data_IF_793924254639
#
_entry.id   IF_793924254639
#
_cell.length_a   1.000
_cell.length_b   1.000
_cell.length_c   1.000
_cell.angle_alpha   90.00
_cell.angle_beta   90.00
_cell.angle_gamma   90.00
#
_symmetry.space_group_name_H-M   'P 1'
#
loop_
_entity.id
_entity.type
_entity.pdbx_description
1 polymer ?
#
# COMPACT_ATOMS: atom_id res chain seq x y z
N UNK A 1 -5.68 -17.81 25.86
CA UNK A 1 -4.33 -17.97 25.65
C UNK A 1 -3.95 -17.19 23.99
N UNK A 2 -2.64 -16.57 23.86
CA UNK A 2 -2.39 -16.67 22.70
C UNK A 2 -1.83 -17.44 21.76
N UNK A 3 -2.06 -18.05 20.42
CA UNK A 3 -1.82 -19.15 19.94
C UNK A 3 -0.17 -19.07 19.55
N UNK A 4 0.82 -20.19 19.79
CA UNK A 4 2.06 -20.39 19.72
C UNK A 4 2.13 -20.58 18.18
N UNK A 5 2.92 -19.86 17.51
CA UNK A 5 3.49 -19.81 16.01
C UNK A 5 4.54 -20.14 16.35
N UNK A 6 5.62 -20.09 17.55
CA UNK A 6 7.48 -20.56 17.42
C UNK A 6 7.44 -20.88 18.86
N UNK A 7 8.26 -21.93 18.53
CA UNK A 7 9.05 -22.15 20.14
C UNK A 7 10.97 -22.40 19.72
N UNK A 8 11.15 -22.11 21.03
CA UNK A 8 12.79 -22.76 20.65
C UNK A 8 13.14 -23.99 20.03
N UNK A 9 12.59 -24.85 19.59
CA UNK A 9 13.05 -26.24 18.87
C UNK A 9 12.48 -25.88 17.63
N UNK A 10 11.61 -25.34 17.65
CA UNK A 10 11.11 -25.36 16.17
C UNK A 10 11.59 -24.27 15.33
N UNK A 11 12.16 -23.20 16.14
CA UNK A 11 12.84 -21.90 15.45
C UNK A 11 14.64 -22.40 15.50
N UNK A 12 14.69 -23.26 16.25
CA UNK A 12 16.44 -24.01 16.35
C UNK A 12 16.27 -24.54 14.82
N UNK A 13 15.74 -25.51 14.70
CA UNK A 13 15.40 -26.62 13.47
C UNK A 13 15.26 -25.45 12.37
N UNK A 14 14.65 -24.30 12.31
CA UNK A 14 14.21 -23.70 11.26
C UNK A 14 15.14 -22.73 10.99
N UNK A 15 16.25 -22.33 12.01
CA UNK A 15 17.56 -21.38 11.24
C UNK A 15 18.87 -21.59 11.27
N UNK A 16 19.03 -22.62 11.91
CA UNK A 16 19.90 -23.44 12.60
C UNK A 16 20.90 -23.08 13.88
N UNK A 17 19.95 -21.72 14.16
CA UNK A 17 20.79 -21.33 15.27
C UNK A 17 20.30 -21.94 16.59
N UNK A 18 21.03 -21.70 17.72
CA UNK A 18 20.87 -22.00 19.39
C UNK A 18 20.80 -21.03 20.14
N UNK A 19 19.80 -21.80 20.98
CA UNK A 19 19.47 -20.86 22.43
C UNK A 19 19.35 -21.70 23.52
N UNK A 20 20.18 -21.70 24.67
CA UNK A 20 19.53 -22.49 25.90
C UNK A 20 18.37 -22.49 26.23
N UNK A 21 17.78 -21.53 27.02
CA UNK A 21 16.75 -21.38 27.46
C UNK A 21 15.50 -21.63 26.15
N UNK A 22 14.71 -22.11 27.28
CA UNK A 22 13.33 -22.44 26.09
C UNK A 22 12.33 -21.25 26.64
N UNK A 23 11.72 -20.91 25.51
CA UNK A 23 10.85 -20.02 24.97
C UNK A 23 9.64 -20.36 24.24
N UNK A 24 8.31 -19.90 23.90
CA UNK A 24 7.37 -19.72 22.92
C UNK A 24 6.75 -18.54 22.43
N UNK A 25 6.83 -18.35 21.22
CA UNK A 25 6.50 -17.04 20.87
C UNK A 25 4.92 -16.91 20.26
N UNK A 26 3.96 -15.84 20.33
CA UNK A 26 2.87 -16.17 19.32
C UNK A 26 3.02 -14.69 18.45
N UNK A 27 3.95 -13.99 18.23
CA UNK A 27 4.55 -13.39 17.36
C UNK A 27 5.95 -12.69 16.84
N UNK A 28 6.27 -12.14 15.73
CA UNK A 28 7.46 -11.88 15.50
C UNK A 28 7.48 -10.26 15.35
N UNK A 29 8.61 -9.79 15.89
CA UNK A 29 8.55 -7.75 16.00
C UNK A 29 9.75 -7.58 15.92
N UNK A 30 10.22 -6.41 14.64
CA UNK A 30 11.70 -5.88 14.55
C UNK A 30 11.69 -5.00 15.48
N UNK A 31 10.64 -4.37 15.75
CA UNK A 31 10.71 -2.50 16.49
C UNK A 31 9.95 -2.68 17.68
N UNK A 32 11.20 -2.04 18.61
CA UNK A 32 11.33 -2.81 19.82
C UNK A 32 10.12 -1.66 20.73
N UNK A 33 9.95 -0.54 20.29
CA UNK A 33 8.49 0.56 20.46
C UNK A 33 7.33 -0.16 20.55
N UNK A 34 7.26 -1.30 19.36
CA UNK A 34 5.57 -1.51 18.92
C UNK A 34 5.50 -2.73 19.09
N UNK A 35 6.85 -3.63 19.81
CA UNK A 35 6.48 -4.85 20.06
C UNK A 35 5.56 -5.52 20.97
N UNK A 36 4.88 -6.74 20.67
CA UNK A 36 3.80 -7.21 21.83
C UNK A 36 4.05 -7.87 22.67
N UNK A 37 3.62 -8.40 23.92
CA UNK A 37 3.86 -9.34 25.02
C UNK A 37 3.25 -10.75 24.28
N UNK A 38 5.18 -11.11 24.35
CA UNK A 38 4.94 -12.77 23.20
C UNK A 38 5.31 -12.59 22.08
N UNK A 39 5.82 -11.82 22.15
CA UNK A 39 7.03 -11.90 20.36
C UNK A 39 8.25 -12.34 20.86
N UNK A 40 8.83 -12.58 19.43
CA UNK A 40 10.10 -13.00 19.52
C UNK A 40 10.68 -11.42 18.59
N UNK A 41 11.39 -11.22 19.26
CA UNK A 41 12.56 -10.07 18.35
C UNK A 41 13.48 -10.56 17.61
N UNK A 42 13.96 -9.54 16.63
CA UNK A 42 14.30 -9.63 15.37
C UNK A 42 15.63 -8.53 15.34
N UNK A 43 16.54 -9.02 15.61
CA UNK A 43 17.50 -7.67 16.17
C UNK A 43 18.36 -7.64 14.28
N UNK A 44 17.49 -7.04 13.25
CA UNK A 44 18.02 -6.97 11.88
C UNK A 44 19.52 -5.46 12.14
N UNK A 45 20.39 -5.90 11.23
CA UNK A 45 21.01 -4.54 11.46
C UNK A 45 20.94 -3.98 10.59
N UNK A 46 21.42 -2.41 10.95
CA UNK A 46 20.89 -1.64 9.76
C UNK A 46 21.57 -0.35 10.65
N UNK A 47 21.56 0.97 9.98
CA UNK A 47 21.63 2.06 10.29
C UNK A 47 21.98 2.59 11.62
N UNK A 48 20.83 1.70 12.39
CA UNK A 48 20.71 1.67 14.16
C UNK A 48 20.84 -0.04 13.76
N UNK A 49 22.00 -0.76 14.41
CA UNK A 49 21.93 -1.59 15.00
C UNK A 49 21.08 -2.57 16.06
N UNK A 50 19.95 -3.50 16.04
CA UNK A 50 18.86 -3.92 16.17
C UNK A 50 19.46 -4.50 17.76
N UNK A 51 20.37 -4.77 17.73
CA UNK A 51 21.26 -5.50 18.86
C UNK A 51 21.54 -4.63 20.47
N UNK A 52 21.19 -3.21 20.25
CA UNK A 52 21.20 -2.53 20.71
C UNK A 52 19.79 -2.21 21.23
N UNK A 53 19.33 -2.32 21.04
CA UNK A 53 17.34 -2.69 21.37
C UNK A 53 17.08 -3.56 22.33
N UNK A 54 17.71 -5.13 22.10
CA UNK A 54 17.28 -5.89 22.71
C UNK A 54 16.99 -6.16 24.01
N UNK A 55 17.47 -5.79 24.55
CA UNK A 55 17.36 -4.58 26.22
C UNK A 55 16.02 -3.85 25.94
N UNK A 56 15.29 -3.26 25.18
CA UNK A 56 14.34 -2.60 25.21
C UNK A 56 13.38 -3.70 24.70
N UNK A 57 13.25 -4.46 23.65
CA UNK A 57 12.57 -5.42 23.58
C UNK A 57 11.74 -6.20 24.32
N UNK A 58 13.08 -6.49 24.93
CA UNK A 58 12.65 -7.37 26.45
C UNK A 58 11.43 -6.63 27.41
N UNK A 59 12.00 -5.20 27.93
CA UNK A 59 11.41 -4.37 28.90
C UNK A 59 10.06 -3.99 27.94
N UNK A 60 9.89 -4.55 26.94
CA UNK A 60 8.55 -4.11 26.12
C UNK A 60 7.59 -5.71 26.03
N UNK A 61 8.26 -6.53 26.73
CA UNK A 61 7.32 -7.52 26.43
C UNK A 61 8.07 -8.86 25.10
N UNK A 62 9.27 -8.85 25.03
CA UNK A 62 9.59 -9.78 23.87
C UNK A 62 10.11 -11.10 24.66
N UNK A 63 9.30 -12.34 24.24
CA UNK A 63 9.85 -13.70 25.12
C UNK A 63 10.98 -14.18 24.79
N UNK A 64 11.86 -13.72 23.84
CA UNK A 64 13.06 -14.04 23.28
C UNK A 64 13.86 -13.43 22.05
N UNK A 65 14.86 -13.02 21.77
CA UNK A 65 15.28 -12.32 20.95
C UNK A 65 16.30 -13.29 19.50
N UNK A 66 16.30 -12.76 18.45
CA UNK A 66 16.65 -13.56 17.42
C UNK A 66 18.04 -12.64 17.14
N UNK A 67 19.45 -13.28 17.30
CA UNK A 67 20.55 -12.17 17.04
C UNK A 67 21.45 -12.77 16.27
N UNK A 68 22.47 -12.11 15.73
CA UNK A 68 23.54 -12.71 14.81
C UNK A 68 24.92 -12.71 16.13
N UNK A 69 25.00 -12.25 17.10
CA UNK A 69 25.93 -11.71 18.01
C UNK A 69 25.84 -11.30 19.30
N UNK A 70 26.20 -11.90 20.32
CA UNK A 70 25.45 -11.51 22.29
C UNK A 70 25.36 -10.51 22.14
N UNK A 71 24.71 -9.83 22.59
CA UNK A 71 24.13 -8.42 22.93
C UNK A 71 25.08 -7.81 24.24
N UNK A 72 25.34 -6.94 24.41
CA UNK A 72 26.14 -6.46 25.77
C UNK A 72 24.97 -7.36 27.06
N UNK A 73 25.96 -6.99 28.02
CA UNK A 73 24.40 -7.42 29.03
C UNK A 73 23.79 -8.69 29.10
N UNK A 74 23.99 -9.18 28.14
CA UNK A 74 23.22 -10.66 28.46
C UNK A 74 24.36 -11.62 28.19
N UNK A 75 23.41 -13.00 28.24
CA UNK A 75 24.89 -14.12 28.60
C UNK A 75 23.94 -15.52 28.44
N UNK A 76 24.75 -16.61 28.25
CA UNK A 76 24.59 -17.80 27.49
C UNK A 76 22.89 -18.43 27.99
N UNK A 77 22.41 -18.27 29.37
CA UNK A 77 21.25 -18.67 29.92
C UNK A 77 20.61 -17.35 29.13
N UNK A 78 20.11 -16.13 28.70
CA UNK A 78 19.26 -15.24 28.32
C UNK A 78 18.41 -16.20 26.60
N UNK A 79 17.50 -15.71 26.66
CA UNK A 79 16.54 -16.26 25.53
C UNK A 79 16.82 -15.38 24.20
N UNK A 80 18.17 -15.90 24.20
CA UNK A 80 18.71 -15.52 22.78
C UNK A 80 18.91 -16.65 21.32
N UNK A 81 18.28 -16.43 20.47
CA UNK A 81 18.56 -17.30 19.82
C UNK A 81 19.38 -16.43 18.47
N UNK A 82 20.90 -17.45 19.18
CA UNK A 82 22.06 -16.85 17.80
C UNK A 82 22.30 -17.84 16.82
N UNK A 83 22.09 -16.82 15.73
CA UNK A 83 22.00 -17.12 14.05
C UNK A 83 23.32 -16.81 13.45
N UNK A 84 23.63 -16.91 12.42
CA UNK A 84 24.88 -16.72 11.81
C UNK A 84 23.84 -15.48 11.29
N UNK A 85 23.19 -15.14 10.25
CA UNK A 85 22.48 -14.09 9.80
C UNK A 85 21.13 -14.11 10.10
N UNK A 86 20.39 -13.07 10.78
CA UNK A 86 19.36 -12.77 11.47
C UNK A 86 18.06 -12.74 10.06
N UNK A 87 18.64 -11.63 8.87
CA UNK A 87 18.00 -11.75 7.39
C UNK A 87 17.75 -13.10 7.44
N UNK A 88 18.39 -14.14 7.06
CA UNK A 88 18.46 -15.34 6.34
C UNK A 88 17.93 -16.48 7.43
N UNK A 89 18.03 -16.10 8.50
CA UNK A 89 17.06 -16.91 9.54
C UNK A 89 15.60 -16.66 9.08
N UNK A 90 15.33 -15.35 9.77
CA UNK A 90 13.60 -15.06 9.06
C UNK A 90 13.50 -15.44 8.05
N UNK A 91 14.17 -15.70 6.81
CA UNK A 91 13.88 -16.00 5.18
C UNK A 91 13.22 -17.79 5.62
N UNK A 92 14.62 -18.48 6.41
CA UNK A 92 14.19 -20.00 6.35
C UNK A 92 12.91 -20.23 7.01
N UNK A 93 12.89 -19.17 8.65
CA UNK A 93 11.69 -19.47 9.03
C UNK A 93 10.18 -18.66 8.19
N UNK A 94 10.28 -18.00 7.67
CA UNK A 94 9.12 -17.94 6.31
C UNK A 94 8.58 -18.77 5.35
N UNK A 95 10.26 -19.44 5.04
CA UNK A 95 9.79 -21.17 4.36
C UNK A 95 9.31 -22.12 4.68
N UNK A 96 9.49 -21.87 5.87
CA UNK A 96 8.89 -23.43 6.63
C UNK A 96 7.51 -23.16 7.22
N UNK A 97 7.50 -22.08 7.51
CA UNK A 97 5.92 -21.76 7.76
C UNK A 97 4.96 -21.64 6.33
N UNK A 98 5.48 -21.39 5.41
CA UNK A 98 4.70 -21.18 4.00
C UNK A 98 4.90 -22.45 3.56
N UNK A 99 5.59 -23.55 3.95
CA UNK A 99 5.51 -24.82 2.97
C UNK A 99 4.38 -25.42 4.68
N UNK A 100 4.32 -25.26 5.56
CA UNK A 100 3.25 -26.18 6.68
C UNK A 100 2.03 -25.99 6.62
N UNK A 101 1.87 -24.39 5.45
CA UNK A 101 0.09 -23.94 5.75
C UNK A 101 -0.03 -24.18 4.37
N UNK A 102 -1.26 -24.84 4.23
CA UNK A 102 -2.80 -25.37 3.54
C UNK A 102 -3.44 -23.84 2.87
N UNK A 103 -3.43 -22.67 3.46
CA UNK A 103 -4.03 -21.67 3.02
C UNK A 103 -3.86 -21.33 1.55
N UNK A 104 -4.91 -20.93 1.38
CA UNK A 104 -4.84 -20.16 -0.37
C UNK A 104 -4.04 -18.33 -0.35
N UNK A 105 -2.98 -19.02 -1.33
CA UNK A 105 -2.07 -17.78 -0.62
C UNK A 105 -2.54 -16.67 -2.37
N UNK A 106 -2.70 -15.03 -1.69
CA UNK A 106 -2.85 -14.24 -3.14
C UNK A 106 -1.85 -12.80 -2.80
N UNK A 107 -0.80 -13.06 -3.97
CA UNK A 107 0.38 -12.83 -4.15
C UNK A 107 -0.57 -10.68 -5.12
N UNK A 108 -0.32 -9.64 -4.46
CA UNK A 108 -0.75 -9.22 -5.04
C UNK A 108 0.55 -7.66 -5.43
N UNK A 109 0.55 -7.71 -6.38
CA UNK A 109 1.74 -6.32 -7.57
C UNK A 109 0.85 -5.04 -7.77
N UNK A 110 2.04 -4.32 -8.19
CA UNK A 110 1.92 -3.57 -9.49
C UNK A 110 2.45 -2.05 -8.42
N UNK A 111 2.29 -1.13 -10.29
CA UNK A 111 2.96 0.56 -9.60
C UNK A 111 1.99 0.98 -8.28
N UNK A 112 0.90 1.39 -8.71
CA UNK A 112 -0.35 1.74 -7.74
C UNK A 112 -1.07 0.86 -7.22
N UNK A 113 -2.06 1.22 -6.19
CA UNK A 113 -3.27 -0.06 -5.87
C UNK A 113 -2.95 -1.10 -4.48
N UNK A 114 -1.90 -1.76 -4.53
CA UNK A 114 -1.20 -2.20 -3.88
C UNK A 114 -1.96 -3.01 -2.57
N UNK A 115 -1.47 -2.03 -1.51
CA UNK A 115 -1.93 -1.72 0.01
C UNK A 115 -3.34 -1.85 0.13
N UNK A 116 -3.76 -0.62 -0.82
CA UNK A 116 -5.51 -0.89 -0.91
C UNK A 116 -6.48 -1.95 -1.19
N UNK A 117 -5.81 -2.40 -2.39
CA UNK A 117 -6.50 -4.14 -2.72
C UNK A 117 -5.83 -5.10 -1.73
N UNK A 118 -4.40 -4.86 -0.90
CA UNK A 118 -4.52 -5.82 0.31
C UNK A 118 -5.48 -5.54 1.79
N UNK A 119 -5.59 -4.33 1.54
CA UNK A 119 -6.29 -3.93 2.96
C UNK A 119 -8.39 -4.25 2.42
N UNK A 120 -8.62 -4.03 1.25
CA UNK A 120 -9.99 -4.58 0.47
C UNK A 120 -10.09 -6.28 0.65
N UNK A 121 -9.32 -6.68 0.55
CA UNK A 121 -8.86 -8.17 0.63
C UNK A 121 -8.71 -8.74 1.60
N UNK A 122 -8.70 -8.09 2.98
CA UNK A 122 -8.42 -8.69 4.33
C UNK A 122 -9.84 -8.68 4.26
N UNK A 123 -10.72 -7.56 4.34
CA UNK A 123 -11.97 -6.98 4.77
C UNK A 123 -12.32 -8.33 4.24
N UNK A 124 -12.89 -8.57 2.88
CA UNK A 124 -13.20 -9.12 1.78
C UNK A 124 -13.20 -10.74 2.65
N UNK A 125 -11.92 -10.88 2.37
CA UNK A 125 -11.76 -12.69 2.30
C UNK A 125 -11.78 -13.30 4.20
N UNK A 126 -12.02 -11.86 5.27
CA UNK A 126 -12.38 -12.56 6.70
C UNK A 126 -14.06 -13.02 6.54
N UNK A 127 -14.89 -12.74 5.59
CA UNK A 127 -15.96 -13.09 5.44
C UNK A 127 -16.04 -14.35 4.73
N UNK A 128 -15.41 -15.05 4.25
CA UNK A 128 -15.17 -16.41 4.09
C UNK A 128 -13.77 -17.31 5.17
N UNK A 129 -13.21 -16.95 5.92
CA UNK A 129 -12.75 -17.66 6.71
C UNK A 129 -11.30 -16.92 7.11
N UNK A 130 -10.50 -17.40 8.28
CA UNK A 130 -9.48 -17.10 9.35
C UNK A 130 -8.60 -16.51 8.04
N UNK A 131 -8.01 -15.12 7.96
CA UNK A 131 -7.49 -15.00 6.96
C UNK A 131 -6.40 -13.54 7.71
N UNK A 132 -5.06 -13.92 7.01
CA UNK A 132 -3.82 -13.45 7.11
C UNK A 132 -3.38 -12.57 6.05
N UNK A 133 -2.85 -11.37 6.38
CA UNK A 133 -2.11 -10.46 5.74
C UNK A 133 -0.91 -9.41 6.10
N UNK A 134 -0.34 -8.71 4.84
CA UNK A 134 0.78 -8.15 5.18
C UNK A 134 0.52 -6.85 6.10
N UNK A 135 1.20 -6.87 7.07
CA UNK A 135 1.11 -5.54 7.74
C UNK A 135 1.35 -4.43 6.96
N UNK A 136 0.60 -3.13 7.27
CA UNK A 136 1.19 -1.86 6.37
C UNK A 136 1.49 -2.18 5.04
N UNK A 137 2.32 -1.51 4.47
CA UNK A 137 3.14 -1.66 3.56
C UNK A 137 4.26 -2.68 3.35
N UNK A 138 4.19 -3.68 4.20
CA UNK A 138 5.67 -4.37 4.05
C UNK A 138 5.42 -5.66 2.99
N UNK A 139 6.37 -4.84 1.83
CA UNK A 139 6.38 -5.59 0.69
C UNK A 139 7.42 -5.84 -0.07
N UNK A 140 8.56 -6.03 0.99
CA UNK A 140 9.83 -5.81 0.61
C UNK A 140 10.26 -7.39 1.24
N UNK A 141 11.32 -8.51 0.92
CA UNK A 141 12.01 -9.61 1.66
C UNK A 141 11.88 -9.37 2.96
N UNK A 142 11.94 -8.18 3.71
CA UNK A 142 11.67 -8.53 5.17
C UNK A 142 10.29 -8.34 5.15
N UNK A 143 9.37 -7.63 4.74
CA UNK A 143 8.26 -7.58 5.08
C UNK A 143 7.48 -8.78 4.56
N UNK A 144 7.71 -9.73 3.04
CA UNK A 144 7.30 -10.31 3.09
C UNK A 144 7.82 -12.01 4.10
N UNK A 145 8.79 -11.97 4.32
CA UNK A 145 9.25 -13.18 5.29
C UNK A 145 8.59 -13.22 6.58
N UNK A 146 8.15 -11.41 7.50
CA UNK A 146 7.60 -11.54 8.61
C UNK A 146 6.30 -11.94 8.45
N UNK A 147 4.96 -11.49 7.07
CA UNK A 147 3.91 -12.39 6.90
C UNK A 147 3.76 -13.38 6.98
N UNK A 148 4.87 -14.40 6.18
CA UNK A 148 5.27 -15.84 6.13
C UNK A 148 5.45 -16.33 7.64
N UNK A 149 6.38 -15.50 7.69
CA UNK A 149 7.06 -16.21 9.45
C UNK A 149 5.41 -16.28 10.41
N UNK A 150 4.48 -15.49 10.23
CA UNK A 150 3.67 -14.98 11.34
C UNK A 150 2.08 -15.76 10.76
N UNK A 151 2.08 -16.64 9.81
CA UNK A 151 0.97 -16.99 9.84
C UNK A 151 0.23 -17.82 10.76
N UNK A 152 -0.57 -17.73 10.97
CA UNK A 152 -1.72 -18.51 12.43
C UNK A 152 -1.98 -19.75 11.51
N UNK A 153 -2.05 -20.91 12.29
CA UNK A 153 -2.95 -22.19 11.95
C UNK A 153 -4.29 -21.77 11.56
N UNK A 154 -4.80 -22.73 11.07
CA UNK A 154 -6.17 -22.70 10.56
C UNK A 154 -6.19 -21.57 9.88
N UNK A 155 -5.28 -20.37 8.88
CA UNK A 155 -5.30 -19.59 8.56
C UNK A 155 -5.74 -20.15 6.69
N UNK A 156 -7.29 -20.02 6.53
CA UNK A 156 -7.89 -19.97 5.13
C UNK A 156 -7.25 -19.25 3.84
N UNK A 157 -7.03 -18.16 4.10
CA UNK A 157 -6.33 -16.80 3.27
C UNK A 157 -5.25 -16.49 3.61
N UNK A 158 -4.30 -15.91 2.72
CA UNK A 158 -2.73 -15.09 3.02
C UNK A 158 -2.73 -14.04 1.84
N UNK A 159 -2.79 -12.84 2.24
CA UNK A 159 -2.91 -11.78 1.22
C UNK A 159 -1.58 -11.38 1.32
N UNK A 160 -0.56 -11.21 0.69
CA UNK A 160 0.65 -10.72 0.45
C UNK A 160 0.86 -9.93 -0.38
N UNK A 161 1.61 -8.73 0.14
CA UNK A 161 1.76 -7.52 -0.90
C UNK A 161 3.33 -7.69 -1.47
N UNK A 162 3.64 -7.39 -2.44
CA UNK A 162 4.60 -7.66 -3.30
C UNK A 162 4.94 -6.52 -3.91
N UNK A 163 6.32 -5.91 -3.63
CA UNK A 163 6.71 -4.63 -3.92
C UNK A 163 8.33 -4.53 -4.73
N UNK A 164 8.41 -4.10 -5.07
CA UNK A 164 10.13 -3.59 -5.80
C UNK A 164 10.26 -2.37 -5.95
N UNK A 165 11.56 -2.09 -6.01
CA UNK A 165 12.49 -0.95 -6.43
C UNK A 165 13.20 -1.44 -7.52
N UNK A 166 13.83 -2.52 -7.96
CA UNK A 166 14.89 -2.77 -8.82
C UNK A 166 14.43 -4.16 -9.48
N UNK A 167 14.79 -4.43 -10.93
CA UNK A 167 14.62 -5.73 -11.39
C UNK A 167 15.06 -6.80 -10.90
N UNK A 168 14.37 -8.06 -10.85
CA UNK A 168 14.02 -9.41 -10.03
C UNK A 168 14.08 -9.98 -8.54
N UNK A 169 13.56 -8.34 -8.29
CA UNK A 169 12.97 -8.58 -6.81
C UNK A 169 11.45 -9.35 -7.25
N UNK A 170 10.50 -8.57 -7.87
CA UNK A 170 9.25 -9.70 -7.67
C UNK A 170 9.19 -10.97 -7.53
N UNK A 171 10.25 -11.29 -8.88
CA UNK A 171 10.75 -12.79 -9.00
C UNK A 171 11.21 -13.64 -7.76
N UNK A 172 11.90 -13.40 -6.80
CA UNK A 172 12.77 -13.72 -5.56
C UNK A 172 11.18 -13.72 -4.94
N UNK A 173 10.83 -12.91 -4.47
CA UNK A 173 9.73 -12.51 -3.87
C UNK A 173 8.23 -13.69 -3.75
N UNK A 174 8.26 -13.84 -5.16
CA UNK A 174 7.28 -14.61 -5.67
C UNK A 174 7.69 -15.83 -5.66
N UNK A 175 8.95 -16.34 -5.30
CA UNK A 175 9.61 -17.86 -5.03
C UNK A 175 9.62 -18.22 -3.34
N UNK A 176 9.55 -17.26 -3.19
CA UNK A 176 9.57 -17.26 -1.51
C UNK A 176 7.75 -17.45 -1.10
N UNK A 177 7.12 -16.73 -1.40
CA UNK A 177 5.56 -16.06 -1.18
C UNK A 177 4.57 -17.53 -2.12
N UNK A 178 5.21 -17.85 -3.10
CA UNK A 178 4.52 -19.53 -3.79
C UNK A 178 3.31 -19.12 -3.97
N UNK A 179 2.46 -18.05 -4.19
CA UNK A 179 1.07 -17.52 -4.64
C UNK A 179 0.40 -18.47 -5.05
N UNK A 180 -0.85 -18.99 -4.93
CA UNK A 180 -1.71 -19.32 -5.57
C UNK A 180 -2.65 -18.92 -6.42
N UNK A 181 -2.61 -17.49 -6.51
CA UNK A 181 -3.60 -16.78 -7.38
C UNK A 181 -2.84 -15.30 -6.92
N UNK A 182 -3.20 -14.47 -7.84
CA UNK A 182 -2.13 -13.40 -8.25
C UNK A 182 -3.49 -11.74 -8.77
N UNK A 183 -2.89 -10.86 -8.34
CA UNK A 183 -3.50 -9.77 -8.53
C UNK A 183 -2.84 -8.51 -8.89
N UNK A 184 -2.73 -8.08 -10.54
CA UNK A 184 -1.38 -7.18 -11.20
C UNK A 184 -2.75 -5.95 -10.57
N UNK A 185 -2.29 -4.90 -9.77
CA UNK A 185 -3.63 -3.40 -9.52
C UNK A 185 -3.30 -2.41 -11.07
N UNK A 186 -1.72 -2.21 -10.94
CA UNK A 186 -2.03 -1.42 -12.12
C UNK A 186 -0.42 -1.61 -12.72
N UNK A 187 -0.50 -1.80 -13.78
CA UNK A 187 1.14 -0.86 -14.49
C UNK A 187 1.21 0.09 -15.20
N UNK A 188 2.32 1.07 -14.31
CA UNK A 188 2.66 2.40 -15.12
C UNK A 188 3.84 2.93 -14.48
N UNK A 189 4.18 4.14 -15.12
CA UNK A 189 5.62 5.06 -14.67
C UNK A 189 5.76 5.07 -13.05
N UNK A 190 6.65 4.42 -12.72
CA UNK A 190 6.70 4.33 -11.06
C UNK A 190 7.94 3.40 -11.14
N UNK A 191 8.86 3.88 -9.80
CA UNK A 191 10.28 2.90 -9.60
C UNK A 191 11.05 3.27 -11.10
N UNK A 192 10.90 4.16 -11.56
CA UNK A 192 11.85 4.23 -13.05
C UNK A 192 13.46 4.27 -13.11
N UNK A 193 13.50 4.69 -12.10
CA UNK A 193 15.27 4.88 -11.76
C UNK A 193 15.75 3.47 -11.13
N UNK A 194 15.06 2.73 -10.75
CA UNK A 194 15.76 0.91 -10.95
C UNK A 194 15.18 0.21 -11.94
N UNK A 195 14.15 0.55 -12.59
CA UNK A 195 13.79 -0.26 -13.66
C UNK A 195 13.63 0.29 -14.62
N UNK A 196 14.21 1.24 -15.07
CA UNK A 196 14.87 2.04 -16.07
C UNK A 196 13.28 2.04 -17.41
N UNK A 197 12.71 1.74 -17.69
CA UNK A 197 11.60 1.66 -18.75
C UNK A 197 10.89 1.02 -18.33
N UNK A 198 9.07 1.50 -19.11
CA UNK A 198 8.20 1.09 -18.93
C UNK A 198 8.09 -0.68 -19.59
N UNK A 199 8.83 -1.17 -20.32
CA UNK A 199 8.52 -2.53 -20.60
C UNK A 199 9.36 -3.13 -19.73
N UNK A 200 10.57 -2.81 -18.60
CA UNK A 200 11.23 -3.42 -17.79
C UNK A 200 9.86 -3.59 -16.68
N UNK A 201 8.88 -2.27 -16.47
CA UNK A 201 8.40 -2.36 -15.23
C UNK A 201 7.29 -3.73 -16.03
N UNK A 202 6.34 -3.55 -16.68
CA UNK A 202 5.58 -4.85 -17.17
C UNK A 202 6.40 -6.12 -17.14
N UNK A 203 7.88 -6.27 -17.61
CA UNK A 203 8.23 -7.87 -17.04
C UNK A 203 8.51 -7.96 -15.35
N UNK A 204 8.77 -6.82 -14.83
CA UNK A 204 8.89 -7.11 -13.35
C UNK A 204 7.59 -7.41 -12.97
N UNK A 205 6.69 -6.88 -13.20
CA UNK A 205 5.14 -7.01 -12.76
C UNK A 205 4.67 -8.36 -12.73
N UNK A 206 4.64 -8.75 -14.32
CA UNK A 206 4.55 -10.30 -14.72
C UNK A 206 5.16 -10.88 -14.55
N UNK A 207 6.29 -10.92 -13.34
CA UNK A 207 7.61 -11.94 -12.99
C UNK A 207 6.64 -12.38 -11.66
N UNK A 208 5.82 -11.88 -10.81
CA UNK A 208 5.02 -12.20 -9.75
C UNK A 208 4.01 -13.68 -10.07
N UNK A 209 4.32 -13.68 -11.34
CA UNK A 209 4.08 -15.37 -11.89
C UNK A 209 5.02 -16.62 -11.65
N UNK A 210 6.38 -15.89 -11.50
CA UNK A 210 7.33 -17.01 -11.98
C UNK A 210 7.17 -18.04 -10.33
N UNK A 211 6.78 -17.75 -9.52
CA UNK A 211 6.55 -18.48 -8.16
C UNK A 211 5.00 -18.94 -7.97
N UNK A 212 4.34 -18.80 -9.22
CA UNK A 212 2.80 -19.41 -8.82
C UNK A 212 3.21 -20.51 -8.61
N UNK A 213 1.93 -20.85 -8.13
CA UNK A 213 1.37 -22.71 -8.57
C UNK A 213 0.77 -22.71 -9.91
N UNK A 214 1.08 -24.19 -10.08
CA UNK A 214 0.47 -24.73 -11.60
C UNK A 214 -1.06 -24.48 -11.34
N UNK A 215 -1.91 -23.97 -12.50
CA UNK A 215 -2.96 -23.87 -12.17
C UNK A 215 -3.53 -22.62 -11.65
N UNK A 216 -2.96 -21.56 -11.22
CA UNK A 216 -3.09 -20.52 -10.26
C UNK A 216 -3.54 -19.31 -11.40
N UNK A 217 -4.66 -18.48 -10.82
CA UNK A 217 -5.67 -17.26 -11.26
C UNK A 217 -4.46 -16.13 -11.53
N UNK A 218 -4.38 -15.42 -12.79
CA UNK A 218 -3.78 -13.91 -12.37
C UNK A 218 -4.75 -13.03 -12.97
N UNK A 219 -5.36 -11.71 -12.22
CA UNK A 219 -5.73 -11.38 -12.61
C UNK A 219 -5.19 -9.99 -13.03
N UNK A 220 -5.37 -9.24 -13.75
CA UNK A 220 -4.39 -8.13 -14.81
C UNK A 220 -5.42 -7.34 -15.17
N UNK A 221 -4.68 -5.51 -14.81
CA UNK A 221 -5.47 -5.07 -15.48
C UNK A 221 -5.75 -4.57 -16.96
N UNK A 222 -6.86 -4.09 -17.58
CA UNK A 222 -6.66 -4.33 -19.39
C UNK A 222 -6.18 -3.00 -19.73
N UNK A 223 -6.83 -2.15 -19.13
CA UNK A 223 -6.37 -0.58 -19.44
C UNK A 223 -4.97 0.08 -19.17
N UNK A 224 -4.10 -0.57 -19.58
CA UNK A 224 -2.54 0.05 -19.58
C UNK A 224 -2.28 0.01 -20.69
N UNK A 225 -1.11 1.37 -21.33
CA UNK A 225 -0.08 1.17 -22.23
C UNK A 225 0.12 0.03 -22.94
N UNK A 226 0.97 -0.93 -22.59
CA UNK A 226 1.48 -2.02 -22.31
C UNK A 226 0.51 -3.43 -22.27
N UNK A 227 -0.45 -3.18 -22.28
CA UNK A 227 -1.60 -4.50 -22.09
C UNK A 227 -0.96 -5.98 -22.61
N UNK A 228 -0.82 -5.98 -23.92
CA UNK A 228 -0.44 -6.98 -25.01
C UNK A 228 1.08 -7.42 -24.23
N UNK A 229 1.93 -6.65 -23.86
CA UNK A 229 3.20 -7.27 -23.55
C UNK A 229 2.69 -7.85 -22.36
N UNK A 230 2.15 -7.64 -21.08
CA UNK A 230 1.58 -7.90 -19.54
C UNK A 230 0.93 -9.47 -19.68
N UNK A 231 0.25 -9.43 -21.03
CA UNK A 231 -0.51 -10.77 -20.94
C UNK A 231 0.13 -11.51 -21.59
N UNK A 232 1.39 -11.50 -22.66
CA UNK A 232 1.78 -12.53 -23.41
C UNK A 232 3.11 -12.92 -22.23
N UNK A 233 3.42 -11.93 -21.36
CA UNK A 233 4.21 -12.80 -20.75
C UNK A 233 3.69 -13.60 -19.43
N UNK A 234 2.52 -12.99 -18.88
CA UNK A 234 1.80 -13.83 -17.39
C UNK A 234 1.53 -15.21 -18.57
N UNK A 235 0.50 -15.14 -19.06
CA UNK A 235 0.41 -16.38 -20.57
C UNK A 235 1.97 -17.33 -20.19
N UNK A 236 2.76 -16.92 -20.58
CA UNK A 236 4.04 -17.36 -20.52
C UNK A 236 4.65 -17.87 -19.35
N UNK A 237 4.24 -17.39 -18.16
CA UNK A 237 4.30 -18.63 -17.19
C UNK A 237 3.23 -19.90 -17.01
N UNK A 238 2.23 -20.00 -17.74
CA UNK A 238 1.11 -20.88 -17.69
C UNK A 238 0.18 -20.58 -16.84
N UNK A 239 -0.04 -18.86 -16.21
CA UNK A 239 -1.24 -19.10 -15.41
C UNK A 239 -2.62 -18.71 -16.00
N UNK A 240 -3.56 -18.98 -15.42
CA UNK A 240 -4.90 -18.39 -16.14
C UNK A 240 -5.32 -17.38 -15.76
N UNK A 241 -5.51 -16.68 -16.94
CA UNK A 241 -5.27 -14.74 -17.28
C UNK A 241 -6.70 -14.63 -17.30
N UNK A 242 -7.08 -13.35 -16.12
CA UNK A 242 -8.41 -12.95 -16.59
C UNK A 242 -8.42 -11.38 -16.64
N UNK A 243 -8.56 -11.01 -17.36
CA UNK A 243 -8.58 -9.17 -16.99
C UNK A 243 -9.57 -8.19 -16.65
N UNK A 244 -9.70 -7.51 -16.12
CA UNK A 244 -10.57 -6.13 -15.88
C UNK A 244 -10.33 -4.77 -15.77
N UNK A 245 -11.29 -4.10 -16.11
CA UNK A 245 -11.11 -2.77 -16.58
C UNK A 245 -12.39 -2.36 -17.18
N UNK A 246 -12.35 -1.42 -17.75
CA UNK A 246 -13.43 -0.14 -18.12
C UNK A 246 -13.33 -0.65 -20.02
N UNK A 247 -12.28 -1.24 -20.19
CA UNK A 247 -12.31 -1.41 -21.66
C UNK A 247 -13.25 -2.65 -22.32
N UNK A 248 -14.33 -2.56 -23.45
CA UNK A 248 -14.97 -3.20 -23.32
C UNK A 248 -14.90 -5.17 -23.95
N UNK A 249 -13.38 -5.06 -24.56
CA UNK A 249 -12.71 -6.46 -24.58
C UNK A 249 -11.49 -7.04 -23.17
N UNK A 250 -12.08 -6.20 -21.67
CA UNK A 250 -12.27 -7.06 -20.72
C UNK A 250 -13.16 -8.05 -20.37
N UNK A 251 -12.47 -8.95 -18.92
CA UNK A 251 -13.48 -10.17 -19.05
C UNK A 251 -14.00 -9.78 -17.92
N UNK A 252 -13.80 -9.15 -17.43
CA UNK A 252 -14.35 -8.17 -16.08
C UNK A 252 -14.88 -6.87 -16.36
N UNK A 253 -15.98 -6.37 -16.96
CA UNK A 253 -15.72 -5.01 -17.03
C UNK A 253 -16.63 -3.83 -16.05
N UNK A 254 -15.93 -2.98 -16.20
CA UNK A 254 -16.21 -2.05 -15.23
C UNK A 254 -17.09 -0.45 -16.49
N UNK A 255 -18.78 -0.44 -15.15
CA UNK A 255 -19.35 0.60 -16.35
C UNK A 255 -19.92 1.36 -15.58
N UNK A 256 -20.47 2.25 -16.07
CA UNK A 256 -21.74 3.50 -15.37
C UNK A 256 -20.68 3.64 -13.49
N UNK A 257 -19.70 4.16 -14.05
CA UNK A 257 -18.84 5.14 -12.61
C UNK A 257 -19.58 6.22 -12.66
N UNK A 258 -20.31 6.16 -11.49
CA UNK A 258 -20.78 7.75 -10.74
C UNK A 258 -20.43 8.57 -9.71
N UNK A 259 -19.39 9.18 -9.34
CA UNK A 259 -18.57 9.93 -8.19
C UNK A 259 -19.64 10.82 -7.83
N UNK A 260 -19.95 10.72 -6.14
CA UNK A 260 -20.91 11.73 -5.23
C UNK A 260 -19.59 12.44 -4.61
N UNK A 261 -20.04 13.02 -3.57
CA UNK A 261 -19.28 14.13 -3.14
C UNK A 261 -18.68 12.55 -1.57
N UNK A 262 -19.20 11.65 -1.34
CA UNK A 262 -18.79 10.40 -0.38
C UNK A 262 -18.71 9.77 -0.66
N UNK A 263 -19.24 8.75 -2.04
CA UNK A 263 -19.38 7.64 -2.30
C UNK A 263 -19.15 7.68 -4.10
N UNK A 264 -18.57 6.57 -4.20
CA UNK A 264 -18.70 5.84 -6.06
C UNK A 264 -19.71 4.99 -6.16
N UNK A 265 -19.78 4.46 -6.96
CA UNK A 265 -20.59 3.71 -7.65
C UNK A 265 -20.95 3.27 -8.89
N UNK A 266 -20.49 1.72 -8.91
CA UNK A 266 -20.22 1.24 -10.16
C UNK A 266 -21.04 0.19 -10.41
N UNK A 267 -21.25 -0.79 -11.74
CA UNK A 267 -21.82 -1.79 -12.02
C UNK A 267 -20.36 -2.97 -12.83
N UNK A 268 -20.59 -3.66 -12.55
CA UNK A 268 -19.22 -4.67 -12.75
C UNK A 268 -20.14 -5.35 -13.35
N UNK A 269 -19.58 -5.90 -14.74
CA UNK A 269 -19.74 -7.47 -15.61
C UNK A 269 -18.84 -8.45 -15.74
N UNK A 270 -19.69 -9.61 -14.90
CA UNK A 270 -18.44 -10.74 -15.00
C UNK A 270 -18.16 -11.67 -16.83
N UNK A 271 -17.61 -12.51 -16.46
CA UNK A 271 -17.34 -12.95 -18.26
C UNK A 271 -18.69 -13.59 -18.57
N UNK A 272 -19.29 -14.06 -17.24
CA UNK A 272 -20.97 -14.74 -17.57
C UNK A 272 -22.14 -13.57 -17.40
N UNK A 273 -21.64 -11.95 -17.72
CA UNK A 273 -22.60 -10.98 -17.66
C UNK A 273 -23.33 -11.41 -16.66
N UNK A 274 -23.43 -11.89 -15.21
CA UNK A 274 -23.86 -11.21 -14.12
C UNK A 274 -23.69 -9.80 -13.55
N UNK A 275 -24.39 -8.66 -13.07
CA UNK A 275 -24.18 -7.32 -12.85
C UNK A 275 -23.99 -7.82 -11.23
N UNK A 276 -22.57 -7.44 -11.22
CA UNK A 276 -22.39 -6.58 -9.51
C UNK A 276 -22.03 -5.71 -9.57
N UNK A 277 -23.26 -4.50 -8.63
CA UNK A 277 -23.54 -3.19 -8.15
C UNK A 277 -22.55 -3.28 -7.19
N UNK A 278 -21.94 -1.99 -7.13
CA UNK A 278 -20.70 -1.61 -6.24
C UNK A 278 -20.90 -0.20 -5.54
N UNK A 279 -20.75 -0.34 -4.64
CA UNK A 279 -20.96 1.68 -4.10
C UNK A 279 -19.97 1.36 -3.01
N UNK A 280 -18.85 2.55 -3.09
CA UNK A 280 -17.52 2.44 -1.97
C UNK A 280 -18.24 3.98 -1.11
N UNK A 281 -17.25 3.78 0.23
CA UNK A 281 -17.43 5.36 0.58
C UNK A 281 -16.08 5.84 0.56
N UNK A 282 -16.06 6.49 -1.04
CA UNK A 282 -14.78 7.05 -1.49
C UNK A 282 -15.13 7.70 -2.88
N UNK A 283 -14.55 8.96 -2.89
CA UNK A 283 -14.46 9.33 -4.06
C UNK A 283 -13.92 8.85 -5.47
N UNK A 284 -12.81 8.21 -4.98
CA UNK A 284 -11.35 7.78 -5.93
C UNK A 284 -11.70 6.99 -6.58
N UNK A 285 -11.94 7.00 -7.79
CA UNK A 285 -12.25 5.76 -9.56
C UNK A 285 -11.49 4.63 -9.15
N UNK A 286 -10.12 4.81 -9.13
CA UNK A 286 -9.00 3.68 -8.86
C UNK A 286 -9.35 2.76 -7.75
N UNK A 287 -10.49 3.08 -6.92
CA UNK A 287 -10.74 2.03 -5.98
C UNK A 287 -12.11 1.55 -6.29
N UNK A 288 -12.07 1.40 -7.44
CA UNK A 288 -13.46 0.47 -7.96
C UNK A 288 -12.52 -0.23 -8.91
N UNK A 289 -11.59 0.00 -9.39
CA UNK A 289 -10.77 -0.75 -10.21
C UNK A 289 -9.77 -2.07 -9.08
N UNK A 290 -9.43 -1.88 -8.05
CA UNK A 290 -9.12 -2.28 -7.10
C UNK A 290 -10.45 -3.22 -6.52
N UNK A 291 -10.81 -2.77 -5.92
CA UNK A 291 -12.80 -3.79 -5.43
C UNK A 291 -12.71 -4.96 -7.17
N UNK A 292 -13.22 -4.41 -8.29
CA UNK A 292 -12.79 -5.42 -9.68
C UNK A 292 -12.71 -6.22 -9.52
N UNK A 293 -10.81 -5.96 -9.24
CA UNK A 293 -9.73 -7.15 -9.12
C UNK A 293 -10.29 -8.25 -7.83
N UNK A 294 -10.73 -7.59 -7.08
CA UNK A 294 -11.10 -8.64 -5.66
C UNK A 294 -12.37 -9.70 -6.45
N UNK A 295 -13.34 -9.09 -6.26
CA UNK A 295 -14.35 -9.70 -7.15
C UNK A 295 -14.09 -10.68 -8.20
N UNK A 296 -13.03 -10.43 -9.07
CA UNK A 296 -13.05 -11.29 -10.02
C UNK A 296 -12.65 -12.39 -9.56
N UNK A 297 -11.21 -12.42 -8.27
CA UNK A 297 -10.91 -13.63 -7.61
C UNK A 297 -11.88 -14.07 -6.73
N UNK A 298 -13.04 -13.14 -6.19
CA UNK A 298 -14.08 -13.81 -5.21
C UNK A 298 -14.70 -14.92 -6.43
N UNK A 299 -15.23 -13.97 -7.40
CA UNK A 299 -15.81 -14.81 -8.30
C UNK A 299 -15.08 -16.69 -9.06
N UNK A 300 -13.66 -15.97 -8.90
CA UNK A 300 -12.77 -17.43 -9.78
C UNK A 300 -13.02 -18.40 -9.05
N UNK A 301 -12.81 -17.75 -7.77
CA UNK A 301 -12.91 -18.88 -6.28
C UNK A 301 -14.30 -19.79 -6.46
N UNK A 302 -15.17 -19.39 -6.90
CA UNK A 302 -16.65 -19.87 -6.54
C UNK A 302 -17.12 -19.65 -5.56
N UNK A 303 -16.10 -18.19 -4.60
CA UNK A 303 -17.44 -17.52 -3.49
C UNK A 303 -18.14 -16.69 -4.23
N UNK A 304 -19.39 -16.55 -2.61
CA UNK A 304 -20.21 -15.67 -3.30
C UNK A 304 -20.02 -13.99 -3.72
N UNK A 305 -19.77 -13.39 -4.49
CA UNK A 305 -19.38 -12.06 -4.80
C UNK A 305 -20.49 -11.03 -4.01
N UNK A 306 -22.14 -11.31 -3.42
CA UNK A 306 -22.96 -11.02 -2.79
C UNK A 306 -21.99 -10.06 -1.54
N UNK A 307 -21.30 -11.07 -0.46
CA UNK A 307 -20.97 -11.58 0.36
C UNK A 307 -19.68 -9.97 0.54
N UNK A 308 -18.98 -10.22 -0.75
CA UNK A 308 -17.45 -9.43 -0.87
C UNK A 308 -18.35 -8.15 -1.13
N UNK A 309 -19.17 -7.82 -1.88
CA UNK A 309 -20.18 -6.52 -2.01
C UNK A 309 -19.87 -5.92 -0.60
N UNK A 310 -20.82 -7.05 0.10
CA UNK A 310 -21.57 -6.21 1.81
C UNK A 310 -20.20 -5.62 2.10
N UNK A 311 -19.02 -6.64 2.23
CA UNK A 311 -17.68 -5.93 3.12
C UNK A 311 -17.11 -5.10 2.11
N UNK A 312 -16.85 -4.83 0.80
CA UNK A 312 -16.43 -3.22 -0.01
C UNK A 312 -17.37 -2.42 0.05
N UNK A 313 -18.51 -2.29 0.91
CA UNK A 313 -19.32 -1.03 1.33
C UNK A 313 -18.97 -0.69 2.82
N UNK A 314 -18.14 -1.31 3.50
CA UNK A 314 -17.81 -0.98 4.55
C UNK A 314 -16.62 -0.37 4.34
N UNK A 315 -15.34 -0.82 3.49
CA UNK A 315 -14.17 -0.17 3.39
C UNK A 315 -14.40 1.27 3.57
N UNK A 316 -13.31 2.16 4.23
CA UNK A 316 -12.61 3.20 3.79
C UNK A 316 -11.32 3.22 3.84
N UNK A 317 -10.77 3.96 2.63
CA UNK A 317 -9.66 4.49 2.75
C UNK A 317 -9.04 4.86 3.73
N UNK A 318 -7.61 4.42 3.96
CA UNK A 318 -6.34 4.06 4.99
C UNK A 318 -5.71 5.70 4.96
N UNK A 319 -5.59 6.08 6.34
CA UNK A 319 -4.45 6.94 6.26
C UNK A 319 -3.70 7.67 5.46
N UNK A 320 -3.16 8.56 4.73
CA UNK A 320 -2.12 8.77 3.60
C UNK A 320 -2.68 7.83 2.58
N UNK A 321 -3.78 7.20 2.67
CA UNK A 321 -4.04 6.90 0.91
C UNK A 321 -5.39 7.29 0.53
N UNK A 322 -5.88 8.13 0.82
CA UNK A 322 -7.17 8.83 0.23
C UNK A 322 -8.13 9.10 1.55
N UNK A 323 -7.67 8.91 2.62
CA UNK A 323 -8.79 9.17 3.78
C UNK A 323 -8.94 10.29 3.64
N UNK A 324 -10.32 10.54 3.95
CA UNK A 324 -11.02 12.13 3.73
C UNK A 324 -11.60 12.42 5.38
N UNK A 325 -10.62 13.51 5.77
CA UNK A 325 -11.44 14.13 7.34
C UNK A 325 -12.11 15.53 7.17
N UNK A 326 -13.12 16.05 7.79
CA UNK A 326 -13.57 17.08 8.18
C UNK A 326 -12.22 17.60 9.32
N UNK A 327 -11.56 18.73 9.22
CA UNK A 327 -10.68 19.45 10.18
C UNK A 327 -10.89 20.34 10.68
N UNK A 328 -11.11 21.24 12.27
CA UNK A 328 -12.01 22.16 12.56
C UNK A 328 -10.56 22.60 13.23
N UNK A 329 -10.38 23.86 13.15
CA UNK A 329 -9.77 24.87 13.90
C UNK A 329 -9.81 26.07 13.82
N UNK A 330 -8.68 27.29 14.94
CA UNK A 330 -8.85 28.43 14.75
C UNK A 330 -7.73 29.23 14.05
N UNK A 331 -8.25 30.25 13.11
CA UNK A 331 -7.12 30.71 12.73
C UNK A 331 -7.57 32.29 12.79
N UNK A 332 -6.90 33.33 13.63
CA UNK A 332 -7.17 34.69 13.44
C UNK A 332 -8.66 35.29 13.72
N UNK A 333 -8.85 34.55 15.12
CA UNK A 333 -10.39 34.76 15.48
C UNK A 333 -11.31 34.17 14.55
N UNK A 334 -11.24 33.71 13.52
CA UNK A 334 -12.28 32.58 12.89
C UNK A 334 -12.19 31.21 13.06
N UNK A 335 -13.14 30.81 13.11
CA UNK A 335 -13.50 29.06 13.04
C UNK A 335 -13.26 28.88 11.63
N UNK A 336 -12.62 28.19 11.25
CA UNK A 336 -12.54 27.52 9.66
C UNK A 336 -12.45 25.80 9.72
N UNK A 337 -13.34 25.36 9.12
CA UNK A 337 -13.63 23.65 8.81
C UNK A 337 -13.58 24.41 7.04
N UNK A 338 -12.38 22.92 7.40
CA UNK A 338 -11.80 22.06 5.62
C UNK A 338 -12.32 20.52 5.50
N UNK A 339 -12.11 20.39 4.34
CA UNK A 339 -12.16 18.54 4.42
C UNK A 339 -11.07 18.45 3.38
N UNK A 340 -10.33 17.75 4.51
CA UNK A 340 -8.66 17.34 4.12
C UNK A 340 -8.87 15.79 3.72
N UNK A 341 -8.31 15.90 2.59
CA UNK A 341 -8.04 14.58 1.57
C UNK A 341 -6.30 14.17 1.81
N UNK A 342 -6.06 12.92 2.28
CA UNK A 342 -4.95 12.96 3.04
C UNK A 342 -4.11 11.49 2.01
N UNK A 343 -3.51 11.65 1.26
CA UNK A 343 -2.43 11.11 0.15
C UNK A 343 -1.33 11.17 0.39
N UNK A 344 -0.58 11.42 1.54
CA UNK A 344 0.15 11.77 1.63
C UNK A 344 1.63 10.84 1.74
N UNK A 345 1.00 9.36 1.57
CA UNK A 345 1.80 7.96 1.85
C UNK A 345 2.97 8.47 0.98
N UNK A 346 2.36 8.44 -0.46
CA UNK A 346 3.27 8.42 -1.65
C UNK A 346 3.33 8.70 -2.68
N UNK A 347 4.03 9.27 -3.88
CA UNK A 347 3.22 9.69 -5.07
C UNK A 347 4.33 9.36 -6.33
N UNK A 348 3.42 8.50 -7.23
CA UNK A 348 4.31 8.62 -8.81
C UNK A 348 3.00 9.35 -9.24
N UNK A 349 3.70 9.88 -10.93
CA UNK A 349 2.71 10.23 -11.80
C UNK A 349 1.31 9.85 -11.96
N UNK A 350 1.11 8.62 -12.21
CA UNK A 350 -0.38 8.07 -12.55
C UNK A 350 -0.87 8.05 -11.16
N UNK A 351 -0.41 8.02 -9.91
CA UNK A 351 -1.19 8.00 -8.50
C UNK A 351 -1.63 9.19 -8.66
N UNK A 352 -0.43 10.43 -8.83
CA UNK A 352 -0.91 12.01 -8.78
C UNK A 352 -2.14 12.31 -9.21
N UNK A 353 -2.58 12.40 -10.66
CA UNK A 353 -3.27 12.43 -11.57
C UNK A 353 -4.60 11.88 -10.74
N UNK A 354 -4.97 10.61 -10.40
CA UNK A 354 -5.58 10.12 -10.02
C UNK A 354 -6.15 10.80 -8.41
N UNK A 355 -5.16 11.30 -7.76
CA UNK A 355 -5.86 11.94 -6.65
C UNK A 355 -6.28 13.46 -6.95
N UNK A 356 -5.60 13.89 -8.01
CA UNK A 356 -6.01 15.16 -8.87
C UNK A 356 -7.55 15.24 -8.82
N UNK A 357 -8.10 13.97 -9.73
CA UNK A 357 -9.33 13.79 -10.41
C UNK A 357 -10.26 13.24 -9.04
N UNK A 358 -9.26 13.00 -8.01
CA UNK A 358 -10.71 12.55 -7.07
C UNK A 358 -11.01 14.14 -6.21
N UNK A 359 -10.07 15.28 -5.97
CA UNK A 359 -10.08 16.25 -5.45
C UNK A 359 -11.23 16.97 -6.39
N UNK A 360 -10.97 17.25 -7.39
CA UNK A 360 -12.24 17.51 -8.48
C UNK A 360 -13.63 16.82 -8.24
N UNK A 361 -13.86 15.63 -7.79
CA UNK A 361 -15.06 15.02 -7.83
C UNK A 361 -15.47 15.50 -6.75
N UNK A 362 -14.97 16.12 -5.19
CA UNK A 362 -15.60 15.83 -3.96
C UNK A 362 -15.92 17.36 -3.68
N UNK A 363 -17.80 17.21 -3.57
CA UNK A 363 -18.27 18.46 -3.53
C UNK A 363 -18.33 18.72 -1.96
N UNK A 364 -18.76 19.63 -1.32
CA UNK A 364 -19.82 20.14 -0.07
C UNK A 364 -21.03 20.28 -0.57
N UNK A 365 -21.42 19.32 0.43
CA UNK A 365 -23.03 19.49 0.46
C UNK A 365 -24.15 20.34 1.10
N UNK A 366 -22.66 21.33 1.62
CA UNK A 366 -23.70 22.76 1.96
C UNK A 366 -24.38 23.42 1.07
N UNK A 367 -25.82 23.20 1.23
CA UNK A 367 -26.46 24.21 -0.04
C UNK A 367 -26.78 25.55 0.50
N UNK A 368 -26.20 25.70 1.55
CA UNK A 368 -26.29 27.45 1.96
C UNK A 368 -24.63 27.61 1.61
N UNK A 369 -24.12 27.57 1.22
CA UNK A 369 -22.59 28.26 0.82
C UNK A 369 -22.95 29.46 -0.33
N UNK A 370 -23.03 30.48 -0.20
CA UNK A 370 -22.91 31.90 -1.19
C UNK A 370 -21.59 31.58 -2.17
N UNK A 371 -20.58 30.97 -1.61
CA UNK A 371 -19.73 30.60 -2.60
C UNK A 371 -18.72 28.85 -2.86
N UNK A 372 -18.73 28.56 -4.09
CA UNK A 372 -18.10 27.51 -3.70
C UNK A 372 -16.82 27.20 -3.28
N UNK A 373 -16.85 26.11 -2.73
CA UNK A 373 -15.38 25.57 -2.00
C UNK A 373 -14.09 25.74 -2.89
N UNK A 374 -13.10 26.04 -2.50
CA UNK A 374 -11.37 26.24 -3.39
C UNK A 374 -11.80 25.07 -2.97
N UNK A 375 -10.78 24.55 -4.05
CA UNK A 375 -9.96 23.01 -4.07
C UNK A 375 -8.26 23.81 -3.90
N UNK A 376 -7.36 23.00 -2.82
CA UNK A 376 -6.45 23.19 -2.95
C UNK A 376 -5.47 21.87 -3.04
N UNK A 377 -4.45 21.61 -3.94
CA UNK A 377 -3.77 20.89 -3.73
C UNK A 377 -2.04 21.27 -3.24
N UNK A 378 -1.89 20.56 -2.08
CA UNK A 378 -0.63 20.94 -2.14
C UNK A 378 0.42 19.63 -2.33
N UNK A 379 0.97 19.87 -2.87
CA UNK A 379 1.90 18.80 -4.07
C UNK A 379 3.76 18.59 -3.56
N UNK A 380 4.01 17.87 -2.80
CA UNK A 380 5.44 17.43 -2.71
C UNK A 380 6.17 16.30 -3.74
N UNK A 381 7.26 16.30 -3.75
CA UNK A 381 8.15 15.71 -5.05
C UNK A 381 7.95 14.15 -5.21
N UNK A 382 7.80 14.05 -6.37
CA UNK A 382 8.27 12.64 -7.02
C UNK A 382 9.14 12.47 -7.48
N UNK A 383 9.80 10.90 -6.23
CA UNK A 383 10.95 10.57 -6.67
C UNK A 383 11.33 9.47 -7.29
N UNK A 384 12.31 8.94 -7.39
CA UNK A 384 12.77 7.80 -8.25
C UNK A 384 12.04 7.76 -9.47
N UNK A 385 12.03 8.80 -10.32
CA UNK A 385 12.02 9.22 -11.51
C UNK A 385 12.57 9.21 -12.64
N UNK A 386 14.18 9.29 -11.84
CA UNK A 386 15.04 9.36 -12.86
C UNK A 386 15.32 10.25 -13.63
N UNK A 387 16.09 10.24 -14.89
CA UNK A 387 16.02 11.16 -15.77
C UNK A 387 14.66 12.00 -16.35
N UNK A 388 13.62 11.14 -15.99
CA UNK A 388 12.46 11.76 -16.61
C UNK A 388 11.33 12.84 -15.27
N UNK A 389 12.13 13.14 -14.31
CA UNK A 389 12.05 13.65 -13.13
C UNK A 389 11.50 14.83 -13.51
N UNK A 390 12.30 15.70 -13.96
CA UNK A 390 11.63 16.98 -14.51
C UNK A 390 10.35 17.45 -15.22
N UNK A 391 10.55 16.46 -16.40
CA UNK A 391 9.23 16.12 -17.52
C UNK A 391 8.08 15.85 -16.61
N UNK A 392 7.90 14.83 -16.02
CA UNK A 392 6.81 14.31 -15.28
C UNK A 392 6.73 15.33 -14.27
N UNK A 393 7.05 16.14 -13.73
CA UNK A 393 6.55 17.30 -12.65
C UNK A 393 5.86 18.66 -13.27
N UNK A 394 6.83 18.93 -14.60
CA UNK A 394 6.34 20.09 -15.52
C UNK A 394 4.86 19.56 -15.84
N UNK A 395 4.68 17.72 -16.21
CA UNK A 395 3.78 17.51 -17.21
C UNK A 395 2.36 17.72 -16.57
N UNK A 396 2.67 18.00 -15.28
CA UNK A 396 1.19 17.93 -14.21
C UNK A 396 0.21 19.27 -14.78
N UNK A 397 0.79 20.35 -15.07
CA UNK A 397 0.61 21.41 -15.84
C UNK A 397 -0.22 21.37 -16.86
N UNK A 398 0.02 20.78 -17.53
CA UNK A 398 -0.82 20.22 -18.78
C UNK A 398 -2.15 18.78 -18.38
N UNK A 399 -2.01 18.66 -16.97
CA UNK A 399 -3.96 17.94 -17.03
C UNK A 399 -4.80 18.98 -16.94
N UNK A 400 -6.24 18.41 -17.43
CA UNK A 400 -6.83 19.41 -17.58
C UNK A 400 -8.10 19.32 -16.29
N UNK A 401 -7.07 18.54 -15.53
CA UNK A 401 -7.98 18.54 -13.88
C UNK A 401 -7.56 19.82 -12.95
N UNK A 402 -6.43 20.32 -13.79
CA UNK A 402 -6.08 21.52 -12.91
C UNK A 402 -6.59 22.75 -13.49
N UNK A 403 -7.62 22.95 -14.27
CA UNK A 403 -8.66 23.95 -14.68
C UNK A 403 -9.56 24.36 -13.32
N UNK A 404 -9.88 22.78 -12.77
CA UNK A 404 -11.02 22.67 -11.65
C UNK A 404 -10.73 23.12 -10.31
N UNK A 405 -9.23 23.48 -10.25
CA UNK A 405 -8.07 23.39 -9.15
C UNK A 405 -7.63 25.37 -8.47
N UNK A 406 -8.46 25.59 -7.29
CA UNK A 406 -7.79 26.80 -7.21
C UNK A 406 -6.65 27.49 -7.22
N UNK A 407 -5.96 26.56 -6.46
CA UNK A 407 -4.65 27.04 -5.73
C UNK A 407 -3.99 25.66 -5.76
N UNK A 408 -2.42 25.64 -5.96
CA UNK A 408 -1.57 24.80 -5.84
C UNK A 408 -0.13 25.17 -5.17
N UNK A 409 -0.21 24.52 -4.01
CA UNK A 409 1.08 24.57 -3.50
C UNK A 409 2.00 23.67 -3.47
N UNK A 410 3.11 23.93 -3.57
CA UNK A 410 4.59 23.18 -4.11
C UNK A 410 5.60 23.12 -3.28
N UNK A 411 5.74 21.36 -2.74
CA UNK A 411 7.02 21.05 -1.77
C UNK A 411 8.29 20.54 -2.35
N UNK A 412 9.47 21.05 -2.29
CA UNK A 412 10.92 20.52 -2.83
C UNK A 412 11.43 21.08 -3.95
N UNK A 413 12.45 20.84 -4.53
CA UNK A 413 13.02 21.44 -5.36
C UNK A 413 12.55 20.99 -6.99
N UNK A 414 12.03 19.65 -6.89
CA UNK A 414 11.71 18.93 -8.14
C UNK A 414 10.16 20.26 -8.44
N UNK A 415 8.88 19.90 -7.64
CA UNK A 415 7.97 20.39 -7.48
C UNK A 415 8.01 21.99 -8.09
N UNK A 416 9.16 22.72 -6.91
CA UNK A 416 9.39 24.47 -7.90
C UNK A 416 9.15 24.13 -9.53
N UNK A 417 9.77 23.47 -10.41
CA UNK A 417 9.97 23.29 -11.92
C UNK A 417 8.32 23.63 -12.44
N UNK A 418 7.17 22.36 -11.81
CA UNK A 418 6.11 22.77 -11.52
C UNK A 418 5.54 24.11 -11.32
N UNK A 419 5.80 24.58 -9.82
CA UNK A 419 5.61 25.72 -9.43
C UNK A 419 5.74 27.11 -10.81
N UNK A 420 6.76 26.83 -11.23
CA UNK A 420 7.30 27.99 -12.03
C UNK A 420 6.85 28.19 -13.36
N UNK A 421 5.94 27.07 -13.88
CA UNK A 421 5.08 27.03 -14.95
C UNK A 421 3.30 27.15 -14.72
N UNK A 422 3.03 27.21 -13.57
CA UNK A 422 1.61 27.32 -13.50
C UNK A 422 1.36 28.63 -13.70
N UNK A 423 0.15 28.73 -14.01
CA UNK A 423 -0.25 30.46 -14.15
C UNK A 423 -0.43 31.04 -12.77
N UNK A 424 -0.22 31.93 -12.55
CA UNK A 424 -0.39 32.94 -11.41
C UNK A 424 -1.30 32.74 -10.66
N UNK A 425 -3.01 32.85 -10.88
CA UNK A 425 -3.61 32.39 -10.24
C UNK A 425 -4.01 31.52 -10.00
N UNK A 426 -3.21 30.22 -10.48
CA UNK A 426 -3.03 29.30 -9.73
C UNK A 426 -2.26 28.84 -8.92
N UNK A 427 -1.50 29.66 -8.44
CA UNK A 427 -0.22 29.18 -7.69
C UNK A 427 -0.23 29.32 -5.81
N UNK A 428 -0.40 28.85 -5.36
CA UNK A 428 -0.27 28.92 -4.10
C UNK A 428 0.93 29.50 -3.40
N UNK A 429 1.89 28.54 -2.35
CA UNK A 429 2.95 29.12 -1.87
C UNK A 429 4.45 27.97 -2.76
N UNK A 430 5.43 27.96 -2.98
CA UNK A 430 6.42 26.88 -3.03
C UNK A 430 7.58 27.01 -1.43
N UNK A 431 7.97 26.07 -1.14
CA UNK A 431 8.74 25.73 -0.18
C UNK A 431 9.65 24.55 -0.62
N UNK A 432 10.86 24.22 0.93
CA UNK A 432 11.73 23.60 0.04
C UNK A 432 11.00 22.28 0.85
N UNK A 433 10.65 22.52 2.00
CA UNK A 433 10.37 21.29 2.93
C UNK A 433 9.56 21.32 3.22
N UNK A 434 8.33 19.99 3.82
CA UNK A 434 7.14 19.96 4.09
C UNK A 434 7.13 20.62 5.47
N UNK A 435 8.04 20.90 6.51
CA UNK A 435 7.95 21.30 7.61
C UNK A 435 7.87 22.84 7.22
N UNK A 436 8.21 23.67 6.16
CA UNK A 436 8.07 25.06 5.95
C UNK A 436 6.33 24.97 5.61
N UNK A 437 6.16 24.32 4.88
CA UNK A 437 4.45 24.59 3.89
C UNK A 437 3.88 23.98 5.40
N UNK A 438 3.78 23.54 6.41
CA UNK A 438 2.78 23.06 7.29
C UNK A 438 2.95 24.35 8.03
N UNK A 439 3.20 25.37 8.28
CA UNK A 439 3.27 26.67 9.35
C UNK A 439 2.30 27.85 8.19
N UNK A 440 3.14 27.52 7.06
CA UNK A 440 2.61 28.62 5.69
C UNK A 440 0.82 28.02 5.45
N UNK A 441 0.81 26.79 5.30
CA UNK A 441 -0.20 26.88 4.65
C UNK A 441 -1.84 27.05 5.71
N UNK A 442 -1.62 26.75 7.28
CA UNK A 442 -2.94 26.86 7.89
C UNK A 442 -3.26 28.31 7.80
N UNK A 443 -2.51 29.23 7.66
CA UNK A 443 -2.44 31.09 7.52
C UNK A 443 -3.50 31.51 5.89
N UNK A 444 -3.31 30.37 5.02
CA UNK A 444 -3.69 30.50 3.53
C UNK A 444 -5.15 29.82 3.47
N UNK A 445 -5.46 29.07 4.82
CA UNK A 445 -6.68 28.13 4.70
C UNK A 445 -8.04 29.22 4.82
N UNK A 446 -8.78 28.44 4.00
CA UNK A 446 -10.55 29.55 4.30
C UNK A 446 -11.45 28.20 4.55
N UNK A 447 -12.48 28.89 5.75
CA UNK A 447 -13.29 28.05 5.62
C UNK A 447 -14.05 27.35 4.52
N UNK A 448 -14.47 25.73 4.33
CA UNK A 448 -15.08 25.56 3.24
C UNK A 448 -14.27 24.72 2.39
N UNK A 449 -12.68 25.20 2.62
CA UNK A 449 -11.92 24.31 1.52
C UNK A 449 -11.55 23.47 1.46
N UNK A 450 -11.68 22.72 0.29
CA UNK A 450 -11.09 21.16 0.32
C UNK A 450 -9.88 20.74 -0.33
N UNK A 451 -8.53 20.24 0.69
CA UNK A 451 -7.30 20.71 0.83
C UNK A 451 -7.22 18.95 0.37
N UNK A 452 -6.58 18.66 -0.36
CA UNK A 452 -5.23 17.44 -0.99
C UNK A 452 -4.00 17.38 -0.37
N UNK A 453 -3.73 16.63 0.47
CA UNK A 453 -2.17 16.88 0.27
C UNK A 453 -1.32 15.06 -0.34
N UNK A 454 -0.48 15.21 -1.29
CA UNK A 454 0.39 14.25 -1.60
C UNK A 454 2.01 14.42 -2.30
N UNK A 455 2.92 13.41 -2.15
CA UNK A 455 4.22 13.27 -2.40
C UNK A 455 4.43 12.31 -1.83
N UNK A 456 6.07 12.38 -2.62
CA UNK A 456 6.55 11.16 -1.90
C UNK A 456 7.37 10.31 -0.56
N UNK A 457 6.99 9.05 -0.07
CA UNK A 457 7.17 9.53 1.16
C UNK A 457 8.41 10.15 1.85
N UNK A 458 9.32 9.97 1.57
CA UNK A 458 10.72 10.47 2.04
C UNK A 458 10.64 12.31 2.17
N UNK A 459 9.40 12.34 1.33
CA UNK A 459 8.79 14.05 1.18
C UNK A 459 8.16 14.77 3.05
N UNK A 460 8.05 14.00 3.82
CA UNK A 460 7.23 13.61 5.17
C UNK A 460 6.24 14.50 5.10
N UNK A 461 5.41 14.42 3.83
CA UNK A 461 4.08 14.71 3.88
C UNK A 461 2.68 15.26 5.05
N UNK A 462 3.18 13.65 5.24
CA UNK A 462 2.48 13.45 6.56
C UNK A 462 2.16 14.56 7.97
N UNK A 463 3.41 14.78 7.83
CA UNK A 463 4.11 16.36 9.05
C UNK A 463 2.85 17.66 8.62
N UNK A 464 2.34 17.51 7.45
CA UNK A 464 1.62 18.89 7.17
C UNK A 464 0.02 18.22 7.67
N UNK A 465 -0.55 16.82 7.06
CA UNK A 465 -1.42 16.36 7.75
C UNK A 465 -1.73 16.11 9.24
N UNK A 466 -0.80 16.00 10.03
CA UNK A 466 -0.53 16.17 11.37
C UNK A 466 -0.67 16.90 12.09
N UNK A 467 -0.20 18.01 11.40
CA UNK A 467 -0.39 19.76 11.96
C UNK A 467 -1.82 20.11 11.77
N UNK A 468 -2.36 19.75 11.03
CA UNK A 468 -3.38 20.56 10.41
C UNK A 468 -4.93 19.56 11.36
N UNK A 469 -4.23 18.26 11.49
CA UNK A 469 -5.20 17.60 12.68
C UNK A 469 -4.97 17.74 14.05
N UNK A 470 -4.05 18.26 14.60
CA UNK A 470 -3.73 18.68 15.91
C UNK A 470 -3.76 20.18 16.22
N UNK A 471 -4.37 21.26 15.17
CA UNK A 471 -4.59 22.52 15.23
C UNK A 471 -5.47 22.60 15.62
#
# INVERSE_FOLDING_TARGET
MAEILWNKSMAEAATLGKCNSFWEASGISFDSRTINKGDLFIALPGERDGHDFVKSAFDNGAVAAMVSKQPKGFNENDKLLIVDDVMKALVRMAKISRNQSEAIFIGITGTSGKTSTKDMGSLVFKCYGKTHFSMKSYNNILGCSLTLATIPKDTKYVLVEIGTSCLGEIAELSQLVKPDHIIITDVSIGHIEGLKSLDNIVDEKASICSGQKKKGIAIIPRGIEKFSQLETKVQGFGSHLISFGEEECSDVRITNIEVSSNAITSRILDQKRNIWKLKLKTAGKHYIKNAAALLTLVSSLKLSPAVAISALEKWTPLAGRGQVSEIKFNNHNNNISIRLIDESYNANPGSLKSSLETLVCIFTNEKNQSQQPRRIAVLGDMLELGFSEVKEHVNISKLSTLDKIDKIFCVGPRMRKLYNVLPYPKRGVWTETALEMQNVLVNKLNNGDIVMIKGSFSMGMNTIVNKLKNT
#
